data_IF_787912574242
#
_entry.id   IF_787912574242
#
_cell.length_a   1.000
_cell.length_b   1.000
_cell.length_c   1.000
_cell.angle_alpha   90.00
_cell.angle_beta   90.00
_cell.angle_gamma   90.00
#
_symmetry.space_group_name_H-M   'P 1'
#
loop_
_entity.id
_entity.type
_entity.pdbx_description
1 polymer ?
#
# COMPACT_ATOMS: atom_id res chain seq x y z
N UNK A 1 -41.67 -80.79 4.77
CA UNK A 1 -41.33 -81.13 3.52
C UNK A 1 -40.14 -80.46 2.42
N UNK A 2 -39.46 -80.84 2.18
CA UNK A 2 -38.00 -80.33 1.52
C UNK A 2 -38.31 -79.55 0.00
N UNK A 3 -37.72 -77.90 -0.28
CA UNK A 3 -37.37 -78.35 -1.40
C UNK A 3 -36.12 -77.28 -2.13
N UNK A 4 -34.81 -77.38 -1.82
CA UNK A 4 -33.90 -77.27 -2.08
C UNK A 4 -33.71 -76.28 -3.50
N UNK A 5 -33.38 -74.81 -3.35
CA UNK A 5 -32.76 -74.09 -4.60
C UNK A 5 -31.42 -73.59 -4.79
N UNK A 6 -31.02 -74.16 -6.26
CA UNK A 6 -29.56 -73.83 -6.14
C UNK A 6 -29.00 -72.70 -6.15
N UNK A 7 -28.37 -72.39 -5.94
CA UNK A 7 -27.10 -70.66 -5.83
C UNK A 7 -26.67 -71.07 -7.20
N UNK A 8 -26.57 -70.31 -8.38
CA UNK A 8 -25.75 -69.52 -9.39
C UNK A 8 -24.88 -68.70 -8.93
N UNK A 9 -23.37 -68.88 -9.37
CA UNK A 9 -22.69 -67.98 -8.56
C UNK A 9 -22.33 -67.36 -9.92
N UNK A 10 -22.41 -66.20 -10.23
CA UNK A 10 -21.94 -65.53 -11.67
C UNK A 10 -20.72 -64.59 -11.10
N UNK A 11 -19.38 -64.78 -11.38
CA UNK A 11 -18.16 -63.90 -11.44
C UNK A 11 -18.58 -63.05 -12.84
N UNK A 12 -18.76 -61.65 -12.22
CA UNK A 12 -18.49 -60.59 -12.74
C UNK A 12 -17.43 -59.75 -12.50
N UNK A 13 -16.37 -60.21 -13.74
CA UNK A 13 -15.14 -59.41 -13.55
C UNK A 13 -15.44 -57.68 -14.06
N UNK A 14 -14.96 -56.87 -12.78
CA UNK A 14 -15.05 -55.38 -13.05
C UNK A 14 -13.72 -55.00 -13.69
N UNK A 15 -13.81 -55.10 -14.48
CA UNK A 15 -12.42 -54.07 -15.20
C UNK A 15 -12.72 -52.86 -14.84
N UNK A 16 -11.47 -52.37 -13.46
CA UNK A 16 -11.09 -50.74 -12.81
C UNK A 16 -10.45 -50.58 -14.43
N UNK A 17 -11.14 -49.83 -15.73
CA UNK A 17 -10.37 -48.52 -16.14
C UNK A 17 -9.57 -47.64 -14.61
N UNK A 18 -8.47 -47.22 -14.05
CA UNK A 18 -8.10 -46.41 -13.98
C UNK A 18 -7.70 -45.33 -15.03
N UNK A 19 -9.07 -44.63 -15.32
CA UNK A 19 -8.37 -43.10 -16.26
C UNK A 19 -7.36 -42.48 -15.05
N UNK A 20 -6.42 -42.51 -15.18
CA UNK A 20 -5.75 -41.24 -14.70
C UNK A 20 -5.79 -40.04 -15.62
N UNK A 21 -6.74 -39.50 -14.25
CA UNK A 21 -6.68 -38.19 -15.57
C UNK A 21 -5.40 -37.22 -15.04
N UNK A 22 -4.65 -37.59 -15.78
CA UNK A 22 -3.37 -36.11 -15.91
C UNK A 22 -4.35 -35.00 -16.02
N UNK A 23 -5.03 -34.50 -15.62
CA UNK A 23 -5.44 -32.72 -15.42
C UNK A 23 -4.11 -31.59 -15.96
N UNK A 24 -3.77 -31.95 -16.95
CA UNK A 24 -3.34 -30.56 -17.94
C UNK A 24 -4.46 -29.80 -18.14
N UNK A 25 -3.64 -29.09 -16.87
CA UNK A 25 -4.93 -27.53 -16.78
C UNK A 25 -4.68 -26.92 -18.11
N UNK A 26 -5.29 -26.56 -19.26
CA UNK A 26 -5.28 -25.88 -20.04
C UNK A 26 -4.97 -24.35 -19.71
N UNK A 27 -4.43 -24.07 -20.85
CA UNK A 27 -4.34 -22.30 -20.76
C UNK A 27 -5.72 -21.87 -21.34
N UNK A 28 -6.28 -21.09 -20.23
CA UNK A 28 -7.71 -20.53 -20.28
C UNK A 28 -7.13 -19.10 -21.69
N UNK A 29 -8.33 -19.88 -22.56
CA UNK A 29 -8.12 -18.58 -24.23
C UNK A 29 -9.61 -18.59 -24.23
N UNK A 30 -9.59 -17.14 -24.75
CA UNK A 30 -10.66 -16.35 -25.01
C UNK A 30 -11.67 -17.25 -26.59
N UNK A 31 -12.90 -16.44 -26.82
CA UNK A 31 -13.66 -16.87 -27.86
C UNK A 31 -12.52 -16.74 -29.64
N UNK A 32 -11.86 -15.99 -29.43
CA UNK A 32 -11.06 -15.58 -30.66
C UNK A 32 -9.85 -16.17 -30.58
N UNK A 33 -9.83 -17.37 -29.42
CA UNK A 33 -8.40 -18.01 -29.68
C UNK A 33 -7.18 -17.11 -28.77
N UNK A 34 -7.38 -16.20 -28.29
CA UNK A 34 -5.91 -15.70 -27.24
C UNK A 34 -5.50 -15.80 -26.06
N UNK A 35 -4.53 -16.20 -25.56
CA UNK A 35 -4.65 -16.24 -24.23
C UNK A 35 -5.11 -15.04 -23.37
N UNK A 36 -5.88 -15.56 -22.60
CA UNK A 36 -6.71 -15.19 -21.16
C UNK A 36 -5.88 -14.87 -19.89
N UNK A 37 -5.35 -13.87 -19.75
CA UNK A 37 -4.73 -13.91 -18.20
C UNK A 37 -5.73 -13.17 -17.28
N UNK A 38 -5.66 -13.37 -16.17
CA UNK A 38 -6.24 -12.86 -14.52
C UNK A 38 -5.22 -11.46 -13.85
N UNK A 39 -5.97 -10.34 -14.38
CA UNK A 39 -4.64 -8.94 -13.44
C UNK A 39 -5.71 -8.46 -12.15
N UNK A 40 -5.69 -9.35 -11.05
CA UNK A 40 -6.11 -8.75 -9.75
C UNK A 40 -5.54 -7.22 -9.24
N UNK A 41 -6.32 -6.50 -8.59
CA UNK A 41 -5.96 -5.43 -8.24
C UNK A 41 -7.33 -5.21 -7.02
N UNK A 42 -6.72 -4.29 -6.19
CA UNK A 42 -7.47 -3.66 -4.85
C UNK A 42 -8.26 -2.53 -5.06
N UNK A 43 -7.60 -1.41 -5.79
CA UNK A 43 -8.05 0.12 -6.13
C UNK A 43 -8.83 0.69 -7.23
N UNK A 44 -9.92 0.98 -6.80
CA UNK A 44 -11.08 1.11 -8.40
C UNK A 44 -10.87 2.54 -8.92
N UNK A 45 -10.01 3.51 -8.18
CA UNK A 45 -9.33 4.40 -8.41
C UNK A 45 -8.03 4.88 -9.47
N UNK A 46 -7.29 3.32 -9.37
CA UNK A 46 -6.53 2.74 -10.07
C UNK A 46 -7.04 2.52 -11.44
N UNK A 47 -7.84 1.56 -11.43
CA UNK A 47 -8.24 0.53 -12.44
C UNK A 47 -7.80 1.43 -13.62
N UNK A 48 -8.31 2.42 -13.75
CA UNK A 48 -8.05 2.95 -15.65
C UNK A 48 -7.17 3.28 -16.12
N UNK A 49 -5.75 3.68 -15.08
CA UNK A 49 -4.12 3.45 -15.29
C UNK A 49 -3.97 2.04 -15.86
N UNK A 50 -4.34 0.91 -14.89
CA UNK A 50 -3.81 -0.11 -15.46
C UNK A 50 -4.40 -1.22 -16.28
N UNK A 51 -5.89 -0.67 -16.51
CA UNK A 51 -6.40 -1.04 -18.24
C UNK A 51 -5.61 -0.13 -19.02
N UNK A 52 -5.08 1.34 -19.37
CA UNK A 52 -3.83 1.82 -19.99
C UNK A 52 -2.88 1.10 -20.14
N UNK A 53 -1.98 0.17 -19.45
CA UNK A 53 -0.85 -0.47 -19.02
C UNK A 53 -1.06 -1.66 -20.13
N UNK A 54 -2.50 -1.92 -19.25
CA UNK A 54 -2.47 -3.57 -20.02
C UNK A 54 -2.62 -3.13 -21.78
N UNK A 55 -3.82 -2.22 -22.10
CA UNK A 55 -3.40 -1.82 -23.37
C UNK A 55 -2.66 -1.37 -24.29
N UNK A 56 -1.86 -1.07 -23.89
CA UNK A 56 -0.77 -0.92 -24.47
C UNK A 56 0.59 -2.11 -24.71
N UNK A 57 -0.06 -2.74 -23.85
CA UNK A 57 0.95 -4.14 -23.71
C UNK A 57 -0.02 -5.21 -24.50
N UNK A 58 -0.85 -5.12 -24.86
CA UNK A 58 -1.83 -5.83 -25.94
C UNK A 58 -1.91 -5.12 -27.39
N UNK A 59 -1.78 -3.78 -27.20
CA UNK A 59 -1.58 -3.76 -28.94
C UNK A 59 -0.05 -4.10 -29.31
N UNK A 60 0.75 -4.47 -28.52
CA UNK A 60 2.38 -5.22 -28.94
C UNK A 60 2.08 -7.05 -28.98
N UNK A 61 1.19 -7.27 -28.20
CA UNK A 61 0.73 -8.77 -27.76
C UNK A 61 -0.48 -9.02 -28.39
N UNK A 62 -0.87 -9.16 -29.69
CA UNK A 62 -2.23 -9.32 -30.37
C UNK A 62 -2.34 -10.86 -29.93
N UNK A 63 -1.61 -11.73 -29.36
CA UNK A 63 -2.06 -13.14 -28.96
C UNK A 63 -2.73 -13.43 -27.35
N UNK A 64 -2.58 -12.21 -26.39
CA UNK A 64 -3.07 -12.16 -25.24
C UNK A 64 -3.77 -11.32 -24.84
N UNK A 65 -4.81 -11.34 -24.02
CA UNK A 65 -5.81 -10.96 -23.30
C UNK A 65 -5.91 -10.94 -22.19
N UNK A 66 -5.66 -9.79 -21.59
CA UNK A 66 -5.23 -9.65 -19.97
C UNK A 66 -7.26 -8.58 -19.18
N UNK A 67 -7.36 -9.28 -18.74
CA UNK A 67 -9.03 -8.96 -17.64
C UNK A 67 -8.48 -8.16 -16.33
N UNK A 68 -8.41 -6.93 -16.18
CA UNK A 68 -8.55 -6.31 -15.19
C UNK A 68 -10.04 -6.50 -14.00
N UNK A 69 -8.93 -7.19 -12.96
CA UNK A 69 -10.44 -7.50 -12.11
C UNK A 69 -9.95 -6.76 -10.68
N UNK A 70 -11.01 -5.90 -10.36
CA UNK A 70 -10.80 -5.00 -8.92
C UNK A 70 -12.01 -5.82 -7.11
N UNK A 71 -11.18 -6.15 -6.66
CA UNK A 71 -11.56 -6.20 -5.18
C UNK A 71 -10.92 -5.48 -4.14
N UNK A 72 -11.72 -5.46 -3.62
CA UNK A 72 -12.12 -4.56 -2.34
C UNK A 72 -10.75 -4.49 -1.19
N UNK A 73 -10.15 -3.89 -0.58
CA UNK A 73 -8.87 -4.24 0.08
C UNK A 73 -8.80 -5.22 1.00
N UNK A 74 -10.22 -5.26 1.77
CA UNK A 74 -10.19 -6.29 3.18
C UNK A 74 -10.16 -7.57 2.06
N UNK A 75 -11.48 -7.74 1.23
CA UNK A 75 -11.69 -8.86 0.67
C UNK A 75 -10.47 -9.56 -0.60
N UNK A 76 -9.98 -8.42 -0.61
CA UNK A 76 -8.49 -8.89 -1.88
C UNK A 76 -7.72 -9.92 -1.21
N UNK A 77 -6.88 -9.92 0.10
CA UNK A 77 -6.28 -10.46 0.95
C UNK A 77 -6.61 -11.61 1.18
N UNK A 78 -8.03 -11.72 1.35
CA UNK A 78 -8.94 -12.62 1.91
C UNK A 78 -8.83 -14.14 0.53
N UNK A 79 -9.06 -13.48 -0.29
CA UNK A 79 -9.13 -14.12 -1.59
C UNK A 79 -7.74 -14.93 -2.04
N UNK A 80 -6.83 -13.71 -2.26
CA UNK A 80 -5.49 -13.92 -2.72
C UNK A 80 -4.78 -15.16 -1.48
N UNK A 81 -5.18 -15.09 -0.19
CA UNK A 81 -4.80 -15.98 0.92
C UNK A 81 -5.13 -17.36 0.53
N UNK A 82 -6.70 -17.75 0.45
CA UNK A 82 -6.94 -18.97 -0.71
C UNK A 82 -6.90 -19.43 -1.79
N UNK A 83 -6.67 -18.33 -2.47
CA UNK A 83 -6.28 -18.64 -3.97
C UNK A 83 -4.57 -19.43 -3.37
N UNK A 84 -3.76 -19.07 -2.65
CA UNK A 84 -2.47 -19.39 -2.62
C UNK A 84 -2.06 -20.30 -2.18
N UNK A 85 -3.07 -20.83 -1.23
CA UNK A 85 -3.25 -22.08 -0.25
C UNK A 85 -3.37 -23.36 -1.28
N UNK A 86 -4.54 -22.91 -2.37
CA UNK A 86 -5.23 -23.73 -3.28
C UNK A 86 -3.97 -24.12 -4.76
N UNK A 87 -3.22 -23.35 -4.75
CA UNK A 87 -2.25 -23.40 -5.78
C UNK A 87 -2.94 -22.29 -6.98
N UNK A 88 -3.65 -21.63 -6.64
CA UNK A 88 -4.95 -20.81 -8.14
C UNK A 88 -4.29 -19.62 -7.74
N UNK A 89 -3.24 -18.95 -7.61
CA UNK A 89 -3.64 -17.33 -7.85
C UNK A 89 -3.58 -16.68 -8.59
N UNK A 90 -4.36 -15.37 -8.82
CA UNK A 90 -4.26 -15.01 -10.52
C UNK A 90 -2.91 -14.88 -11.09
N UNK A 91 -3.16 -14.80 -12.61
CA UNK A 91 -1.51 -14.79 -13.48
C UNK A 91 -0.77 -13.33 -13.07
N UNK A 92 -1.65 -12.33 -12.53
CA UNK A 92 -0.77 -11.41 -12.56
C UNK A 92 -1.73 -10.26 -10.90
N UNK A 93 -0.77 -10.23 -10.04
CA UNK A 93 -1.99 -9.27 -8.88
C UNK A 93 -0.86 -8.58 -8.77
N UNK A 94 -1.48 -7.88 -8.13
CA UNK A 94 -0.87 -6.63 -7.17
C UNK A 94 -0.09 -7.05 -5.44
N UNK A 95 1.33 -6.66 -4.92
CA UNK A 95 1.64 -7.11 -4.27
C UNK A 95 2.38 -6.04 -3.35
N UNK A 96 1.53 -6.27 -1.97
CA UNK A 96 1.74 -4.87 -1.26
C UNK A 96 3.12 -5.24 -0.34
N UNK A 97 4.40 -4.59 -0.30
CA UNK A 97 5.50 -4.71 0.98
C UNK A 97 5.27 -5.64 2.19
N UNK A 98 4.10 -5.22 2.68
CA UNK A 98 4.04 -5.75 4.03
C UNK A 98 3.11 -7.05 3.63
N UNK A 99 3.09 -7.44 2.75
CA UNK A 99 2.66 -9.47 2.47
C UNK A 99 4.01 -10.04 2.03
N UNK A 100 4.78 -9.21 1.03
CA UNK A 100 5.73 -9.93 -0.04
C UNK A 100 6.64 -10.74 0.46
N UNK A 101 7.33 -10.55 1.85
CA UNK A 101 7.75 -11.85 2.40
C UNK A 101 7.12 -13.12 2.87
N UNK A 102 5.69 -12.83 3.18
CA UNK A 102 5.25 -13.88 3.97
C UNK A 102 5.09 -14.70 2.30
N UNK A 103 4.92 -14.12 1.08
CA UNK A 103 4.21 -14.76 0.01
C UNK A 103 5.77 -15.44 -0.61
N UNK A 104 6.52 -15.00 -0.45
CA UNK A 104 7.74 -15.03 -1.24
C UNK A 104 8.79 -16.33 -0.29
N UNK A 105 8.52 -15.98 1.02
CA UNK A 105 8.97 -16.98 1.69
C UNK A 105 8.79 -18.66 1.94
N UNK A 106 7.41 -18.48 1.74
CA UNK A 106 6.21 -19.49 1.66
C UNK A 106 6.49 -20.53 0.23
N UNK A 107 7.57 -19.67 -0.87
CA UNK A 107 7.27 -20.09 -2.31
C UNK A 107 6.23 -19.93 -3.22
N UNK A 108 5.14 -19.23 -3.15
CA UNK A 108 3.54 -18.60 -3.53
C UNK A 108 4.37 -17.91 -4.80
N UNK A 109 5.36 -17.30 -5.06
CA UNK A 109 5.70 -16.17 -5.87
C UNK A 109 6.59 -16.68 -6.62
N UNK A 110 6.24 -16.27 -8.20
CA UNK A 110 7.84 -16.33 -9.21
C UNK A 110 8.48 -15.85 -8.67
N UNK A 111 10.30 -15.91 -8.22
CA UNK A 111 11.48 -15.09 -8.89
C UNK A 111 11.62 -14.39 -9.77
N UNK A 112 11.59 -13.03 -9.78
CA UNK A 112 11.85 -12.62 -10.93
C UNK A 112 13.13 -11.56 -10.79
N UNK A 113 13.98 -12.40 -10.31
CA UNK A 113 15.56 -11.11 -9.78
C UNK A 113 16.27 -11.87 -11.30
N UNK A 114 15.79 -12.42 -12.05
CA UNK A 114 16.58 -12.19 -13.32
C UNK A 114 15.57 -11.97 -14.62
N UNK A 115 14.70 -11.59 -14.66
CA UNK A 115 13.50 -11.12 -15.34
C UNK A 115 13.66 -10.96 -16.22
N UNK A 116 15.26 -9.68 -16.45
CA UNK A 116 15.44 -8.95 -17.23
C UNK A 116 17.10 -9.57 -17.57
N UNK A 117 16.93 -11.13 -18.35
CA UNK A 117 18.14 -11.92 -18.83
C UNK A 117 18.33 -10.90 -20.22
N UNK A 118 19.43 -10.18 -20.27
CA UNK A 118 19.80 -9.11 -21.39
C UNK A 118 21.04 -8.92 -21.27
N UNK A 119 21.40 -8.04 -22.32
CA UNK A 119 22.94 -7.35 -22.47
C UNK A 119 23.87 -7.26 -21.59
N UNK A 120 22.84 -6.41 -20.28
CA UNK A 120 22.89 -5.70 -19.18
C UNK A 120 22.11 -6.50 -18.14
N UNK A 121 22.92 -7.61 -16.70
CA UNK A 121 22.24 -8.09 -16.21
C UNK A 121 21.78 -7.25 -15.07
N UNK A 122 22.13 -5.87 -15.03
CA UNK A 122 21.56 -4.78 -13.93
C UNK A 122 20.64 -3.95 -14.53
N UNK A 123 20.11 -4.15 -16.08
CA UNK A 123 19.29 -2.97 -16.52
C UNK A 123 18.16 -3.00 -15.41
N UNK A 124 17.73 -3.95 -15.07
CA UNK A 124 16.36 -4.13 -14.18
C UNK A 124 16.88 -3.05 -13.03
N UNK A 125 17.69 -3.50 -11.87
CA UNK A 125 17.58 -3.13 -11.05
C UNK A 125 18.37 -1.43 -10.88
N UNK A 126 19.21 -0.77 -11.80
CA UNK A 126 19.62 0.23 -11.74
C UNK A 126 18.45 1.42 -11.78
N UNK A 127 17.19 0.89 -12.85
CA UNK A 127 16.20 2.16 -12.73
C UNK A 127 15.24 1.93 -11.58
N UNK A 128 15.56 1.15 -10.33
CA UNK A 128 14.93 1.34 -9.37
C UNK A 128 15.49 1.63 -8.42
N UNK A 129 14.82 2.55 -7.03
CA UNK A 129 15.57 2.84 -5.90
C UNK A 129 15.81 1.62 -5.07
N UNK A 130 16.96 2.05 -4.08
CA UNK A 130 16.96 0.19 -3.06
C UNK A 130 15.54 0.54 -2.49
N UNK A 131 15.25 1.23 -1.83
CA UNK A 131 13.50 1.39 -1.60
C UNK A 131 12.60 0.67 -2.14
N UNK A 132 12.60 0.91 -3.34
CA UNK A 132 11.54 0.36 -4.40
C UNK A 132 12.22 -1.66 -4.63
N UNK A 133 13.44 -1.78 -4.83
CA UNK A 133 13.45 -2.81 -4.61
C UNK A 133 13.35 -3.64 -3.20
N UNK A 134 13.86 -3.14 -2.10
CA UNK A 134 13.45 -3.90 -1.05
C UNK A 134 12.05 -4.03 -0.44
N UNK A 135 11.24 -2.99 -1.30
CA UNK A 135 10.19 -3.31 -1.08
C UNK A 135 9.67 -4.75 -1.90
N UNK A 136 10.31 -4.72 -3.08
CA UNK A 136 10.07 -5.93 -3.74
C UNK A 136 10.98 -7.57 -3.76
N UNK A 137 11.69 -7.40 -2.30
CA UNK A 137 12.40 -8.26 -1.60
C UNK A 137 11.93 -9.62 -0.95
N UNK A 138 12.65 -11.01 -0.85
CA UNK A 138 12.02 -12.30 0.01
C UNK A 138 13.06 -12.10 1.04
N UNK A 139 13.10 -12.57 2.42
CA UNK A 139 14.37 -13.04 3.36
C UNK A 139 15.47 -13.41 2.63
N UNK A 140 15.52 -14.06 1.14
CA UNK A 140 16.59 -14.39 1.06
C UNK A 140 17.23 -13.75 0.16
N UNK A 141 16.52 -12.33 0.03
CA UNK A 141 17.44 -11.45 -0.89
C UNK A 141 16.98 -11.33 -2.35
N UNK A 142 16.00 -12.42 -2.64
CA UNK A 142 16.18 -12.39 -4.27
C UNK A 142 14.47 -11.25 -4.35
N UNK A 143 14.35 -10.98 -5.49
CA UNK A 143 13.10 -10.38 -6.00
C UNK A 143 11.77 -10.99 -6.54
N UNK A 144 10.94 -10.99 -6.13
CA UNK A 144 9.43 -11.89 -6.09
C UNK A 144 8.65 -10.62 -6.65
N UNK A 145 8.61 -9.48 -7.16
CA UNK A 145 8.18 -8.72 -7.36
C UNK A 145 8.38 -7.45 -8.09
N UNK A 146 7.94 -6.74 -9.28
CA UNK A 146 8.37 -5.66 -10.15
C UNK A 146 7.57 -4.63 -9.49
N UNK A 147 8.71 -4.10 -9.23
CA UNK A 147 8.60 -1.96 -8.64
C UNK A 147 7.50 -1.76 -9.44
N UNK A 148 6.18 -1.51 -8.99
CA UNK A 148 4.84 -0.32 -10.13
C UNK A 148 5.23 0.78 -9.45
N UNK A 149 5.51 0.88 -7.71
CA UNK A 149 5.40 2.63 -7.71
C UNK A 149 6.41 2.62 -6.63
N UNK A 150 6.04 4.24 -6.45
CA UNK A 150 6.81 4.36 -4.70
C UNK A 150 5.92 6.04 -4.23
N UNK A 151 5.67 5.66 -3.15
CA UNK A 151 4.53 6.35 -2.37
C UNK A 151 5.19 7.06 -1.26
N UNK A 152 4.19 8.59 -1.08
CA UNK A 152 5.16 9.18 0.09
C UNK A 152 3.29 9.71 0.66
N UNK A 153 3.31 10.06 1.72
CA UNK A 153 2.76 10.83 2.94
C UNK A 153 2.89 12.01 2.98
N UNK A 154 1.72 13.23 2.44
CA UNK A 154 1.93 14.25 2.36
C UNK A 154 0.65 14.86 3.54
N UNK A 155 0.59 16.30 3.81
CA UNK A 155 -0.11 17.28 4.80
C UNK A 155 -1.03 17.37 3.46
N UNK A 156 -2.16 17.03 3.35
CA UNK A 156 -3.43 17.52 2.29
C UNK A 156 -3.91 18.69 3.25
N UNK A 157 -4.25 20.23 3.02
CA UNK A 157 -4.96 20.67 3.79
C UNK A 157 -5.96 21.79 2.41
N UNK A 158 -7.38 22.66 3.59
CA UNK A 158 -7.62 23.13 2.79
C UNK A 158 -7.70 24.47 2.87
N UNK A 159 -7.54 24.89 1.37
CA UNK A 159 -7.05 26.65 1.23
C UNK A 159 -8.42 27.43 1.88
N UNK A 160 -10.02 27.12 1.68
CA UNK A 160 -10.87 27.41 2.32
C UNK A 160 -10.96 28.09 3.55
N UNK A 161 -11.13 27.03 4.30
CA UNK A 161 -10.72 26.84 5.87
C UNK A 161 -9.33 27.59 6.57
N UNK A 162 -8.26 27.47 5.68
CA UNK A 162 -7.44 28.69 6.03
C UNK A 162 -7.31 30.22 5.87
N UNK A 163 -7.98 30.51 4.53
CA UNK A 163 -8.22 31.26 4.57
C UNK A 163 -9.37 32.46 5.30
N UNK A 164 -10.49 31.27 5.64
CA UNK A 164 -11.35 32.20 6.62
C UNK A 164 -11.04 32.00 8.02
N UNK A 165 -9.87 31.46 8.70
CA UNK A 165 -9.30 31.09 9.69
C UNK A 165 -8.23 32.71 9.85
N UNK A 166 -7.71 33.31 8.60
CA UNK A 166 -6.63 34.15 8.04
C UNK A 166 -5.45 33.48 8.85
N UNK A 167 -5.03 32.11 8.27
CA UNK A 167 -3.88 31.13 9.05
C UNK A 167 -3.00 31.53 7.55
N UNK A 168 -1.88 31.52 7.33
CA UNK A 168 -0.94 30.87 6.22
C UNK A 168 -0.67 29.23 5.92
N UNK A 169 -0.68 29.62 4.69
CA UNK A 169 -0.69 27.92 4.18
C UNK A 169 0.77 27.28 5.09
N UNK A 170 0.55 25.52 4.31
CA UNK A 170 2.09 25.03 5.45
C UNK A 170 2.44 25.07 4.19
N UNK A 171 4.36 25.26 4.95
CA UNK A 171 5.38 25.25 3.99
C UNK A 171 6.53 24.30 4.52
N UNK A 172 7.74 24.35 3.82
CA UNK A 172 8.60 23.38 4.24
C UNK A 172 9.05 23.77 5.44
N UNK A 173 9.12 25.13 6.33
CA UNK A 173 9.53 25.61 7.68
C UNK A 173 8.72 24.90 9.16
N UNK A 174 7.35 24.45 8.60
CA UNK A 174 6.46 24.03 9.36
C UNK A 174 7.20 22.80 10.74
N UNK A 175 7.18 23.04 11.53
CA UNK A 175 6.52 22.07 12.84
C UNK A 175 5.45 21.80 13.16
N UNK A 176 5.73 20.60 14.07
CA UNK A 176 4.52 20.41 14.99
C UNK A 176 3.90 21.33 15.52
N UNK A 177 4.54 22.08 16.23
CA UNK A 177 4.00 23.73 16.80
C UNK A 177 3.17 24.48 16.29
N UNK A 178 3.51 25.08 15.07
CA UNK A 178 3.02 25.47 13.72
C UNK A 178 1.46 24.39 13.47
N UNK A 179 1.60 23.47 13.23
CA UNK A 179 0.32 22.53 13.04
C UNK A 179 -0.32 22.76 14.32
N UNK A 180 -0.49 22.47 15.35
CA UNK A 180 -1.04 22.38 16.36
C UNK A 180 -1.57 23.62 16.90
N UNK A 181 -0.45 25.25 16.12
CA UNK A 181 -1.00 26.38 16.44
C UNK A 181 -2.21 26.96 15.07
N UNK A 182 -2.03 26.47 14.03
CA UNK A 182 -2.76 26.45 12.94
C UNK A 182 -4.21 25.63 12.84
N UNK A 183 -3.97 24.62 13.84
CA UNK A 183 -5.46 23.75 14.08
C UNK A 183 -6.16 24.65 14.94
N UNK A 184 -5.44 25.17 16.31
CA UNK A 184 -6.22 25.83 16.85
C UNK A 184 -7.12 26.92 16.39
N UNK A 185 -6.94 27.88 15.77
CA UNK A 185 -6.63 29.14 15.48
C UNK A 185 -8.10 28.68 14.76
N UNK A 186 -7.91 27.76 13.13
CA UNK A 186 -9.05 27.01 12.36
C UNK A 186 -10.10 26.90 13.18
N UNK A 187 -9.97 26.39 14.14
CA UNK A 187 -10.99 25.50 15.13
C UNK A 187 -11.38 26.73 15.79
N UNK A 188 -10.89 27.83 16.31
CA UNK A 188 -11.47 29.00 16.67
C UNK A 188 -12.69 29.66 16.00
N UNK A 189 -11.89 30.10 14.85
CA UNK A 189 -12.55 30.72 13.84
C UNK A 189 -13.75 30.10 13.22
N UNK A 190 -13.43 29.00 13.02
CA UNK A 190 -14.47 28.43 11.83
C UNK A 190 -15.49 27.51 12.71
N UNK A 191 -14.92 26.77 13.62
CA UNK A 191 -15.99 25.97 14.38
C UNK A 191 -15.43 24.47 13.36
N UNK A 192 -14.55 24.32 12.52
CA UNK A 192 -13.91 22.90 11.94
C UNK A 192 -13.01 22.60 12.65
N UNK A 193 -12.67 21.27 12.52
CA UNK A 193 -11.58 20.16 12.65
C UNK A 193 -10.26 21.59 12.06
N UNK A 194 -9.49 21.54 12.92
CA UNK A 194 -7.90 22.04 12.36
C UNK A 194 -7.37 20.46 11.83
N UNK A 195 -6.94 19.77 12.67
CA UNK A 195 -6.49 18.51 12.22
C UNK A 195 -6.79 17.06 12.77
N UNK A 196 -6.92 16.13 11.78
CA UNK A 196 -7.35 15.25 11.65
C UNK A 196 -6.66 13.93 11.72
N UNK A 197 -5.81 13.70 13.33
CA UNK A 197 -4.96 12.83 13.73
C UNK A 197 -5.83 11.53 14.00
N UNK A 198 -5.30 10.61 12.74
CA UNK A 198 -6.19 9.34 12.30
C UNK A 198 -4.99 8.11 13.19
N UNK A 199 -5.99 6.88 13.74
CA UNK A 199 -5.22 5.87 14.49
C UNK A 199 -4.69 4.85 13.57
N UNK A 200 -4.08 5.54 12.34
CA UNK A 200 -3.20 4.81 11.56
C UNK A 200 -1.61 4.48 11.58
N UNK A 201 -1.00 3.77 11.54
CA UNK A 201 0.14 3.48 11.08
C UNK A 201 1.17 4.36 9.77
N UNK A 202 0.63 4.19 8.56
CA UNK A 202 0.90 4.90 7.52
C UNK A 202 0.39 6.23 7.23
N UNK A 203 -0.52 6.80 7.83
CA UNK A 203 -1.28 7.94 7.36
C UNK A 203 -1.49 8.33 8.70
N UNK A 204 -0.46 8.07 9.32
CA UNK A 204 -0.55 8.68 11.01
C UNK A 204 0.53 8.29 11.58
N UNK A 205 0.93 7.98 12.98
CA UNK A 205 1.56 8.25 13.87
C UNK A 205 3.14 7.39 13.74
N UNK A 206 3.50 6.57 12.82
CA UNK A 206 4.34 6.44 11.94
C UNK A 206 5.49 7.42 11.18
N UNK A 207 4.95 8.36 10.95
CA UNK A 207 5.54 9.41 10.31
C UNK A 207 6.21 9.97 11.52
N UNK A 208 5.48 10.83 12.51
CA UNK A 208 6.03 11.56 13.64
C UNK A 208 6.76 10.39 14.97
N UNK A 209 6.74 9.57 14.35
CA UNK A 209 7.61 8.24 15.38
C UNK A 209 8.96 8.71 14.61
N UNK A 210 9.08 8.06 13.33
CA UNK A 210 10.67 8.65 12.22
C UNK A 210 10.83 9.94 12.43
N UNK A 211 10.23 11.13 11.87
CA UNK A 211 10.26 12.63 12.19
C UNK A 211 10.86 12.81 13.87
N UNK A 212 10.82 12.70 14.92
CA UNK A 212 11.52 11.82 16.19
C UNK A 212 12.89 11.38 16.11
N UNK A 213 13.33 11.11 15.25
CA UNK A 213 14.35 9.88 15.75
C UNK A 213 14.32 8.36 16.15
N UNK A 214 12.58 8.26 16.30
CA UNK A 214 12.61 6.74 16.73
C UNK A 214 12.53 5.78 15.66
N UNK A 215 11.86 4.74 16.36
CA UNK A 215 11.57 3.66 14.88
C UNK A 215 10.34 2.80 15.57
N UNK A 216 10.24 1.91 14.79
CA UNK A 216 9.07 0.81 14.79
C UNK A 216 9.66 -0.43 14.97
N UNK A 217 10.83 -0.75 13.60
CA UNK A 217 11.92 -2.11 14.00
C UNK A 217 13.37 -0.83 13.83
N UNK A 218 14.12 -2.03 14.69
CA UNK A 218 15.04 -1.50 14.50
C UNK A 218 15.96 -2.05 12.86
N UNK A 219 17.21 -1.41 12.43
CA UNK A 219 18.05 -1.47 11.15
C UNK A 219 17.55 -3.03 11.00
N UNK A 220 17.91 -4.29 11.64
CA UNK A 220 18.18 -5.40 11.06
C UNK A 220 16.53 -6.31 11.49
N UNK A 221 15.85 -5.59 11.75
CA UNK A 221 14.16 -6.30 11.74
C UNK A 221 14.02 -6.76 12.98
N UNK A 222 14.85 -6.60 14.09
CA UNK A 222 14.64 -8.23 15.25
C UNK A 222 13.89 -7.64 16.22
N UNK A 223 13.96 -6.12 16.61
CA UNK A 223 13.50 -5.76 17.77
C UNK A 223 12.71 -4.25 17.44
N UNK A 224 12.10 -4.40 17.99
CA UNK A 224 10.27 -3.58 18.52
C UNK A 224 11.13 -2.05 19.00
N UNK A 225 11.11 -0.51 18.53
CA UNK A 225 10.96 0.16 19.01
C UNK A 225 10.58 1.15 20.19
N UNK A 226 8.94 0.68 20.63
CA UNK A 226 7.88 1.53 20.71
C UNK A 226 8.16 1.98 22.31
N UNK A 227 9.63 1.58 22.88
CA UNK A 227 9.80 1.64 24.69
C UNK A 227 10.71 2.61 24.48
N UNK A 228 11.49 3.13 22.69
CA UNK A 228 12.28 4.23 22.94
C UNK A 228 11.85 5.58 23.14
N UNK A 229 13.04 6.14 23.87
CA UNK A 229 12.73 7.39 23.94
C UNK A 229 12.25 8.73 23.09
N UNK A 230 12.26 8.69 21.90
CA UNK A 230 12.32 9.25 20.94
C UNK A 230 10.54 8.90 19.91
N UNK A 231 10.29 7.49 20.02
CA UNK A 231 9.71 7.01 19.77
C UNK A 231 8.10 7.03 20.89
N UNK A 232 8.38 7.00 22.05
CA UNK A 232 7.39 7.51 22.84
C UNK A 232 7.18 8.87 23.34
N UNK A 233 8.34 9.67 23.21
CA UNK A 233 7.95 11.18 22.55
C UNK A 233 6.49 11.30 21.41
N UNK A 234 7.48 10.91 20.72
CA UNK A 234 6.27 11.16 19.16
C UNK A 234 4.85 10.14 19.58
N UNK A 235 4.84 9.09 20.21
CA UNK A 235 3.35 8.50 20.39
C UNK A 235 2.82 9.33 21.47
N UNK A 236 3.69 9.84 22.17
CA UNK A 236 2.59 11.05 23.44
C UNK A 236 2.03 12.27 22.81
N UNK A 237 3.14 12.90 22.00
CA UNK A 237 2.38 14.10 21.09
C UNK A 237 1.19 13.71 20.14
N UNK A 238 1.34 12.54 19.36
CA UNK A 238 0.32 11.88 18.28
C UNK A 238 -0.81 11.60 19.15
N UNK A 239 -0.93 11.09 20.13
CA UNK A 239 -2.06 10.58 21.12
C UNK A 239 -2.87 11.47 21.30
N UNK A 240 -2.37 12.65 21.93
CA UNK A 240 -2.53 13.95 22.72
C UNK A 240 -3.44 14.69 21.88
N UNK A 241 -3.11 14.48 20.51
CA UNK A 241 -4.03 15.51 19.90
C UNK A 241 -5.15 15.30 19.61
N UNK A 242 -5.59 14.25 20.07
CA UNK A 242 -6.88 14.05 19.79
C UNK A 242 -8.15 13.98 21.42
N UNK A 243 -6.89 14.96 22.34
CA UNK A 243 -7.25 15.63 23.74
C UNK A 243 -7.79 16.63 23.71
N UNK A 244 -7.25 17.74 22.10
CA UNK A 244 -7.53 18.58 21.74
C UNK A 244 -9.25 19.20 21.35
N UNK A 245 -9.74 20.16 21.25
CA UNK A 245 -11.00 20.30 21.15
C UNK A 245 -10.49 20.87 19.70
N UNK A 246 -10.39 20.94 18.85
CA UNK A 246 -9.69 21.01 17.27
C UNK A 246 -9.39 19.75 16.60
N UNK A 247 -9.07 18.88 17.38
CA UNK A 247 -8.81 17.57 16.74
C UNK A 247 -10.51 16.06 16.68
N UNK A 248 -11.00 15.66 16.11
CA UNK A 248 -11.60 14.35 16.23
C UNK A 248 -11.35 13.84 17.68
N UNK A 249 -11.85 12.66 18.05
CA UNK A 249 -11.64 11.59 18.57
C UNK A 249 -11.91 10.55 18.00
N UNK A 250 -11.48 9.03 18.81
CA UNK A 250 -11.83 7.68 18.23
C UNK A 250 -13.23 7.56 17.70
N UNK A 251 -14.41 7.59 18.69
CA UNK A 251 -15.34 7.97 18.09
C UNK A 251 -16.04 8.80 16.68
N UNK A 252 -15.09 9.98 16.64
CA UNK A 252 -15.73 10.54 14.85
C UNK A 252 -15.10 9.76 14.04
N UNK A 253 -13.75 9.27 14.57
CA UNK A 253 -13.39 8.55 13.29
C UNK A 253 -13.73 7.07 13.37
N UNK A 254 -14.60 6.78 14.12
CA UNK A 254 -15.59 4.83 14.01
C UNK A 254 -16.28 5.62 13.05
N UNK A 255 -16.99 6.43 12.85
CA UNK A 255 -18.29 6.61 11.75
C UNK A 255 -18.20 7.48 10.49
N UNK A 256 -16.91 7.78 10.34
CA UNK A 256 -16.44 8.67 9.11
C UNK A 256 -14.36 8.50 9.46
N UNK A 257 -14.11 8.59 7.76
CA UNK A 257 -12.70 8.68 8.14
C UNK A 257 -12.10 10.30 7.38
N UNK A 258 -11.18 10.52 7.84
CA UNK A 258 -10.23 12.23 7.45
C UNK A 258 -10.93 12.27 6.15
N UNK A 259 -10.65 11.23 5.26
CA UNK A 259 -10.71 11.91 3.68
C UNK A 259 -12.29 12.38 3.53
N UNK A 260 -13.11 11.63 3.85
CA UNK A 260 -14.79 11.62 3.99
C UNK A 260 -14.88 12.99 4.37
N UNK A 261 -14.66 13.52 6.13
CA UNK A 261 -14.47 14.31 6.67
C UNK A 261 -13.86 15.54 6.05
N UNK A 262 -12.86 15.50 5.95
CA UNK A 262 -12.10 16.80 4.40
C UNK A 262 -12.72 17.14 3.43
N UNK A 263 -13.51 16.30 2.52
CA UNK A 263 -14.75 16.04 1.29
C UNK A 263 -15.56 17.06 1.46
N UNK A 264 -16.61 16.77 3.10
CA UNK A 264 -17.37 17.37 3.51
C UNK A 264 -17.33 18.71 4.09
N UNK A 265 -15.86 18.91 3.96
CA UNK A 265 -15.61 20.23 4.69
C UNK A 265 -15.84 20.74 6.56
N UNK A 266 -15.63 19.16 7.08
CA UNK A 266 -15.65 19.15 8.47
C UNK A 266 -14.10 19.35 8.95
N UNK A 267 -13.24 19.20 8.36
CA UNK A 267 -11.62 19.44 8.90
C UNK A 267 -10.89 19.94 7.43
N UNK A 268 -9.37 20.79 8.03
CA UNK A 268 -8.74 21.51 7.46
C UNK A 268 -7.90 20.66 6.74
N UNK A 269 -7.17 19.95 7.92
CA UNK A 269 -5.80 19.26 7.47
C UNK A 269 -5.86 17.44 7.61
N UNK A 270 -5.38 16.90 7.34
CA UNK A 270 -4.89 15.34 6.79
C UNK A 270 -3.80 14.79 6.63
N UNK A 271 -3.50 13.52 6.97
CA UNK A 271 -2.56 13.00 6.12
C UNK A 271 -2.96 12.02 4.86
N UNK A 272 -2.42 12.35 4.13
CA UNK A 272 -3.30 11.50 2.47
C UNK A 272 -2.12 10.80 2.19
N UNK A 273 -2.04 9.59 1.33
CA UNK A 273 -1.43 9.24 0.44
C UNK A 273 -0.82 9.79 -1.40
N UNK A 274 -0.20 9.77 -1.83
CA UNK A 274 0.40 10.36 -3.26
C UNK A 274 -0.86 10.05 -4.12
N UNK A 275 -0.74 8.08 -4.24
CA UNK A 275 -2.12 7.17 -4.56
C UNK A 275 -3.36 7.93 -4.69
N UNK A 276 -3.80 8.79 -3.55
CA UNK A 276 -5.18 8.84 -3.79
C UNK A 276 -5.88 10.74 -4.42
N UNK A 277 -4.66 11.25 -4.43
CA UNK A 277 -4.54 12.30 -4.93
C UNK A 277 -5.55 12.60 -6.49
N UNK A 278 -4.98 11.79 -7.35
CA UNK A 278 -5.97 11.94 -8.63
C UNK A 278 -7.63 11.68 -8.48
N UNK A 279 -8.07 10.59 -7.46
CA UNK A 279 -9.49 9.99 -7.13
C UNK A 279 -9.83 11.30 -6.62
N UNK A 280 -9.35 12.09 -5.58
CA UNK A 280 -9.69 13.26 -4.80
C UNK A 280 -10.28 14.39 -5.97
N UNK A 281 -8.88 14.66 -6.72
CA UNK A 281 -9.64 15.57 -7.63
C UNK A 281 -10.60 15.77 -8.88
N UNK A 282 -10.58 13.80 -9.31
CA UNK A 282 -11.48 13.17 -10.57
C UNK A 282 -13.02 13.32 -9.46
N UNK A 283 -12.99 13.13 -8.64
CA UNK A 283 -14.32 12.46 -7.89
C UNK A 283 -15.12 13.99 -7.22
N UNK A 284 -14.16 15.38 -6.78
CA UNK A 284 -14.88 16.32 -6.29
C UNK A 284 -14.25 17.78 -6.91
N UNK A 285 -15.00 17.48 -7.75
CA UNK A 285 -14.77 18.89 -9.50
C UNK A 285 -15.35 20.07 -8.02
N UNK A 286 -16.31 20.06 -7.02
CA UNK A 286 -16.19 21.15 -6.49
C UNK A 286 -15.13 21.58 -5.15
N UNK A 287 -13.97 20.76 -4.69
CA UNK A 287 -13.30 21.58 -4.46
C UNK A 287 -12.02 21.87 -5.00
N UNK A 288 -11.79 21.59 -6.63
CA UNK A 288 -10.64 22.26 -7.34
C UNK A 288 -10.58 23.76 -6.67
N UNK A 289 -9.07 23.92 -6.36
CA UNK A 289 -8.02 25.28 -6.35
C UNK A 289 -9.01 25.49 -5.01
N UNK A 290 -9.88 24.83 -4.14
CA UNK A 290 -9.61 24.82 -2.77
C UNK A 290 -8.96 24.01 -1.67
N UNK A 291 -8.03 23.22 -2.05
CA UNK A 291 -7.05 22.59 -1.34
C UNK A 291 -5.97 22.74 -2.04
N UNK A 292 -4.74 21.80 -1.45
CA UNK A 292 -3.52 21.67 -1.64
C UNK A 292 -2.89 20.49 -0.86
N UNK A 293 -1.67 20.31 -1.41
CA UNK A 293 -0.98 19.27 -0.25
C UNK A 293 0.36 19.92 -0.31
N UNK A 294 1.13 19.72 1.14
CA UNK A 294 2.63 20.17 1.14
C UNK A 294 3.12 19.11 2.13
N UNK A 295 4.32 19.34 1.98
CA UNK A 295 5.19 18.18 2.92
C UNK A 295 4.90 18.41 4.10
N UNK A 296 5.51 17.19 4.96
CA UNK A 296 4.65 17.16 6.24
C UNK A 296 5.95 18.13 7.09
N UNK A 297 4.73 18.33 8.01
CA UNK A 297 5.57 19.31 9.38
C UNK A 297 6.86 18.62 10.40
N UNK A 298 7.67 19.16 10.36
CA UNK A 298 8.81 18.15 10.60
C UNK A 298 8.98 18.57 12.71
N UNK A 299 9.38 17.44 13.20
CA UNK A 299 9.55 17.46 14.68
C UNK A 299 10.53 18.68 15.14
N UNK A 300 10.29 19.62 16.26
CA UNK A 300 10.87 20.72 16.22
C UNK A 300 12.42 20.50 16.94
N UNK A 301 12.08 19.22 18.00
CA UNK A 301 13.53 18.67 18.43
C UNK A 301 13.69 17.19 18.22
N UNK A 302 14.40 16.06 17.42
CA UNK A 302 14.46 15.27 16.93
C UNK A 302 15.57 14.65 17.96
N UNK A 303 15.48 13.86 18.29
CA UNK A 303 16.43 12.68 18.82
C UNK A 303 17.78 13.06 17.91
N UNK A 304 17.90 12.69 16.26
CA UNK A 304 18.38 12.22 15.32
C UNK A 304 17.49 12.82 14.14
N UNK A 305 18.37 13.14 13.12
CA UNK A 305 18.18 14.02 12.13
C UNK A 305 17.63 15.45 11.54
N UNK A 306 17.11 16.14 11.39
CA UNK A 306 16.75 16.96 11.14
C UNK A 306 15.46 17.04 11.05
N UNK A 307 15.16 16.45 11.85
CA UNK A 307 13.28 16.00 12.01
C UNK A 307 11.83 15.46 10.88
N UNK A 308 12.78 15.95 9.50
CA UNK A 308 11.48 15.49 8.51
C UNK A 308 11.95 13.48 8.11
N UNK A 309 10.56 13.58 8.12
CA UNK A 309 10.40 11.69 8.01
C UNK A 309 9.01 11.89 7.06
N UNK A 310 8.67 10.61 5.88
CA UNK A 310 7.47 10.24 5.49
C UNK A 310 7.74 9.19 5.24
N UNK A 311 6.36 8.03 5.56
CA UNK A 311 6.81 6.70 5.25
C UNK A 311 6.79 6.57 3.62
N UNK A 312 7.19 6.25 3.42
CA UNK A 312 7.57 5.50 2.19
C UNK A 312 7.29 3.72 1.69
N UNK A 313 6.20 3.87 0.79
CA UNK A 313 6.24 2.31 0.40
C UNK A 313 5.83 2.04 -1.13
N UNK A 314 5.92 1.14 -1.01
CA UNK A 314 5.27 0.76 -2.67
C UNK A 314 4.72 -0.45 -3.22
N UNK A 315 4.43 -1.10 -4.33
CA UNK A 315 3.90 -2.11 -4.56
C UNK A 315 5.02 -2.65 -5.65
N UNK A 316 4.63 -3.84 -5.91
CA UNK A 316 5.23 -4.45 -7.13
C UNK A 316 3.62 -5.23 -7.72
N UNK A 317 4.06 -5.64 -8.80
CA UNK A 317 3.31 -5.93 -9.90
C UNK A 317 4.08 -7.83 -9.34
N UNK A 318 3.52 -8.74 -9.55
CA UNK A 318 3.87 -10.14 -9.01
C UNK A 318 2.98 -11.03 -9.22
N UNK A 319 3.44 -12.27 -9.56
CA UNK A 319 2.41 -13.59 -10.10
C UNK A 319 2.62 -14.77 -9.37
N UNK A 320 2.51 -16.27 -9.39
CA UNK A 320 2.24 -17.27 -8.45
C UNK A 320 3.77 -17.96 -9.39
N UNK A 321 4.04 -18.41 -8.28
CA UNK A 321 5.45 -19.02 -8.76
C UNK A 321 5.28 -20.48 -9.99
N UNK A 322 3.71 -21.10 -9.78
CA UNK A 322 3.17 -22.42 -10.20
C UNK A 322 2.22 -22.15 -11.46
N UNK A 323 1.73 -20.57 -11.65
CA UNK A 323 1.29 -20.23 -12.09
C UNK A 323 1.05 -20.79 -14.00
N UNK A 324 -0.40 -21.14 -14.81
CA UNK A 324 -0.48 -22.01 -15.54
C UNK A 324 0.28 -20.84 -17.07
N UNK A 325 -0.09 -19.69 -16.85
CA UNK A 325 0.14 -19.05 -17.47
C UNK A 325 1.63 -18.09 -17.57
N UNK A 326 2.66 -18.86 -16.64
CA UNK A 326 3.78 -18.39 -16.02
C UNK A 326 4.27 -17.28 -17.12
N UNK A 327 4.79 -17.59 -18.17
CA UNK A 327 5.56 -17.38 -18.98
C UNK A 327 4.98 -15.99 -19.32
N UNK A 328 3.91 -16.01 -19.71
CA UNK A 328 2.89 -14.36 -20.58
C UNK A 328 2.84 -13.73 -19.29
N UNK A 329 2.62 -14.10 -18.04
CA UNK A 329 2.85 -13.52 -16.88
C UNK A 329 3.92 -12.73 -16.50
N UNK A 330 5.11 -13.48 -16.82
CA UNK A 330 6.36 -12.92 -16.54
C UNK A 330 6.81 -11.56 -17.71
N UNK A 331 6.11 -11.95 -19.11
CA UNK A 331 6.63 -11.39 -19.83
C UNK A 331 5.96 -9.94 -19.73
N UNK A 332 4.54 -9.83 -19.38
CA UNK A 332 3.48 -9.00 -18.80
C UNK A 332 4.25 -8.16 -17.70
N UNK A 333 4.83 -8.37 -16.90
CA UNK A 333 5.97 -8.00 -15.60
C UNK A 333 6.83 -7.23 -16.44
N UNK A 334 7.33 -7.69 -17.51
CA UNK A 334 8.64 -6.90 -18.03
C UNK A 334 8.36 -5.97 -18.35
N UNK A 335 6.98 -6.30 -19.32
CA UNK A 335 6.22 -4.65 -19.67
C UNK A 335 5.88 -3.65 -18.80
N UNK A 336 5.92 -4.13 -17.47
CA UNK A 336 5.08 -3.08 -16.40
C UNK A 336 6.35 -2.53 -15.53
N UNK A 337 7.70 -3.08 -15.48
CA UNK A 337 8.57 -2.63 -14.94
C UNK A 337 9.53 -1.98 -16.28
N UNK A 338 9.30 -1.82 -17.47
CA UNK A 338 10.07 -0.91 -18.56
C UNK A 338 9.70 0.33 -18.32
N UNK A 339 10.77 1.27 -19.23
CA UNK A 339 10.59 2.71 -19.00
C UNK A 339 8.84 2.66 -19.90
N UNK A 340 8.59 2.12 -20.89
CA UNK A 340 7.55 2.15 -21.44
C UNK A 340 6.20 1.70 -20.62
N UNK A 341 5.93 1.05 -19.72
CA UNK A 341 5.05 0.38 -18.64
C UNK A 341 4.87 1.49 -17.50
N UNK A 342 5.59 2.05 -16.97
CA UNK A 342 6.28 3.25 -16.26
C UNK A 342 5.77 4.54 -16.51
N UNK A 343 6.33 4.56 -17.48
CA UNK A 343 5.90 5.99 -18.11
C UNK A 343 3.80 6.12 -18.47
N UNK A 344 3.42 4.92 -19.23
CA UNK A 344 1.50 4.88 -19.29
C UNK A 344 1.21 4.81 -17.63
N UNK A 345 1.96 4.14 -17.06
CA UNK A 345 1.27 4.24 -15.30
C UNK A 345 1.44 6.19 -14.89
N UNK A 346 2.45 6.39 -14.90
CA UNK A 346 2.62 7.94 -14.69
C UNK A 346 1.86 8.94 -15.34
N UNK A 347 1.85 9.01 -16.71
CA UNK A 347 0.51 9.83 -17.54
C UNK A 347 -0.66 9.53 -17.06
N UNK A 348 -0.93 8.25 -16.54
CA UNK A 348 -2.58 8.15 -16.57
C UNK A 348 -3.31 8.90 -14.79
N UNK A 349 -1.73 8.90 -14.32
CA UNK A 349 -2.03 9.62 -12.92
C UNK A 349 -2.23 8.46 -11.58
N UNK A 350 -2.42 7.55 -11.89
CA UNK A 350 -2.85 6.50 -11.47
C UNK A 350 -1.67 6.07 -10.05
N UNK A 351 -0.24 6.48 -10.29
CA UNK A 351 0.76 6.37 -9.27
C UNK A 351 2.02 7.06 -9.56
N UNK A 352 2.77 7.23 -8.65
CA UNK A 352 4.09 8.12 -9.12
C UNK A 352 5.21 6.50 -9.59
N UNK A 353 5.63 6.69 -11.09
CA UNK A 353 6.29 5.74 -11.44
C UNK A 353 7.77 5.23 -10.82
N UNK A 354 7.69 3.38 -9.99
CA UNK A 354 8.89 3.46 -9.08
C UNK A 354 10.12 3.46 -10.27
N UNK A 355 9.78 3.96 -11.60
CA UNK A 355 11.26 3.78 -12.65
C UNK A 355 11.82 5.41 -12.46
N UNK A 356 12.85 5.26 -11.61
CA UNK A 356 13.46 6.70 -12.04
C UNK A 356 13.99 7.53 -12.99
N UNK A 357 13.54 8.71 -13.04
CA UNK A 357 13.30 9.94 -13.77
C UNK A 357 12.16 9.98 -14.62
N UNK A 358 11.05 9.15 -13.65
CA UNK A 358 9.82 9.08 -14.60
C UNK A 358 8.49 9.84 -13.91
N UNK A 359 8.97 10.57 -12.89
CA UNK A 359 8.39 11.21 -11.96
C UNK A 359 7.20 12.27 -12.41
N UNK A 360 7.93 13.36 -13.30
CA UNK A 360 7.50 14.06 -13.59
C UNK A 360 6.35 13.78 -14.91
N UNK A 361 6.03 12.31 -15.45
CA UNK A 361 4.98 12.29 -15.86
C UNK A 361 3.85 12.03 -15.22
N UNK A 362 3.74 11.90 -13.87
CA UNK A 362 3.01 12.13 -13.12
C UNK A 362 2.10 13.12 -12.29
N UNK A 363 3.14 14.16 -12.10
CA UNK A 363 3.40 15.02 -12.02
C UNK A 363 1.99 15.66 -12.93
N UNK A 364 2.79 15.52 -14.35
CA UNK A 364 1.89 16.17 -15.76
C UNK A 364 0.59 15.49 -15.89
N UNK A 365 0.65 14.06 -14.96
CA UNK A 365 -0.88 13.94 -15.31
C UNK A 365 -2.12 14.81 -14.85
N UNK A 366 -1.81 15.99 -13.98
CA UNK A 366 -2.18 16.60 -13.14
C UNK A 366 -3.02 18.61 -13.69
N UNK A 367 -2.01 18.32 -15.02
CA UNK A 367 -2.09 19.72 -15.81
C UNK A 367 -3.63 19.84 -16.61
N UNK A 368 -4.24 18.04 -16.32
CA UNK A 368 -5.80 18.40 -17.07
C UNK A 368 -6.67 18.74 -16.30
N UNK A 369 -6.24 19.56 -15.30
CA UNK A 369 -7.01 19.96 -13.67
C UNK A 369 -6.85 21.81 -14.26
N UNK A 370 -8.41 22.73 -13.87
CA UNK A 370 -7.60 24.21 -13.72
C UNK A 370 -7.60 24.25 -12.49
N UNK A 371 -6.59 23.70 -11.69
CA UNK A 371 -6.36 23.59 -10.34
C UNK A 371 -4.53 23.67 -10.29
N UNK A 372 -4.06 24.94 -9.66
CA UNK A 372 -2.97 24.82 -9.04
C UNK A 372 -2.68 23.98 -7.54
N UNK A 373 -2.27 22.91 -7.94
CA UNK A 373 -1.86 21.77 -7.05
C UNK A 373 -0.70 20.73 -7.25
N UNK A 374 0.18 21.42 -5.83
CA UNK A 374 1.42 21.61 -5.53
C UNK A 374 1.78 20.00 -5.09
N UNK A 375 1.68 19.19 -6.65
CA UNK A 375 1.88 17.70 -6.24
C UNK A 375 3.25 17.30 -6.37
N UNK A 376 4.15 17.75 -6.81
CA UNK A 376 5.62 17.52 -6.90
C UNK A 376 6.24 18.13 -5.39
N UNK A 377 5.01 17.90 -3.97
CA UNK A 377 5.97 17.98 -2.83
C UNK A 377 5.59 16.53 -2.86
N UNK A 378 5.09 15.28 -3.38
CA UNK A 378 5.28 14.04 -2.94
C UNK A 378 6.31 13.50 -3.99
N UNK A 379 7.16 14.19 -5.33
CA UNK A 379 8.35 13.63 -4.70
C UNK A 379 9.56 14.26 -4.43
N UNK A 380 9.76 15.32 -4.05
CA UNK A 380 10.37 15.91 -2.93
C UNK A 380 10.68 14.99 -1.69
N UNK A 381 9.22 14.94 -1.14
CA UNK A 381 9.58 13.57 0.16
C UNK A 381 10.15 12.51 0.15
N UNK A 382 10.90 12.36 -0.99
CA UNK A 382 11.21 10.95 -1.39
C UNK A 382 12.84 11.31 -0.64
N UNK A 383 13.20 12.10 -0.39
CA UNK A 383 14.51 12.94 -0.24
C UNK A 383 15.04 12.45 1.34
N UNK A 384 14.21 12.52 1.76
CA UNK A 384 13.34 11.72 3.41
C UNK A 384 12.58 10.74 3.51
N UNK A 385 12.39 10.04 2.69
CA UNK A 385 11.21 8.89 2.13
C UNK A 385 12.12 8.04 3.85
N UNK A 386 11.39 7.28 4.70
CA UNK A 386 11.62 6.23 5.43
C UNK A 386 10.78 4.60 5.07
N UNK A 387 11.59 3.73 4.56
CA UNK A 387 10.79 2.34 4.56
C UNK A 387 9.83 1.68 5.23
N UNK A 388 8.56 1.62 4.71
CA UNK A 388 7.21 1.00 5.66
C UNK A 388 8.36 -0.02 6.02
N UNK A 389 7.75 -0.60 7.45
CA UNK A 389 8.17 -1.54 8.54
C UNK A 389 7.29 -2.56 7.60
N UNK A 390 8.53 -3.93 6.98
CA UNK A 390 8.71 -5.09 6.69
C UNK A 390 9.00 -6.11 7.18
N UNK A 391 8.58 -6.99 8.09
CA UNK A 391 8.96 -8.43 8.24
C UNK A 391 7.82 -9.53 8.22
N UNK A 392 8.36 -10.73 8.32
CA UNK A 392 7.28 -11.63 7.44
C UNK A 392 6.34 -11.67 9.05
N UNK A 393 6.10 -10.97 9.69
CA UNK A 393 5.57 -11.37 10.72
C UNK A 393 4.58 -10.44 10.70
N UNK A 394 5.00 -9.27 10.11
CA UNK A 394 3.96 -7.87 10.62
C UNK A 394 2.48 -8.65 10.43
N UNK A 395 2.12 -8.99 9.49
CA UNK A 395 0.66 -9.64 9.38
C UNK A 395 0.14 -10.34 10.46
N UNK A 396 0.78 -10.74 11.56
CA UNK A 396 0.50 -11.52 12.68
C UNK A 396 -0.12 -10.27 13.96
N UNK A 397 0.76 -9.32 14.43
CA UNK A 397 1.21 -8.18 15.14
C UNK A 397 0.09 -6.83 14.81
N UNK A 398 0.12 -6.70 13.62
CA UNK A 398 -0.15 -5.28 13.35
C UNK A 398 -1.52 -4.85 13.81
N UNK A 399 -2.42 -5.95 13.44
CA UNK A 399 -4.16 -5.77 14.28
C UNK A 399 -3.78 -5.69 15.57
N UNK A 400 -3.01 -6.26 16.51
CA UNK A 400 -2.89 -6.72 17.96
C UNK A 400 -2.33 -4.82 18.12
N UNK A 401 -1.08 -4.18 17.71
CA UNK A 401 -0.54 -3.38 18.03
C UNK A 401 -1.83 -2.10 18.10
N UNK A 402 -2.67 -2.17 16.35
CA UNK A 402 -3.63 -1.11 16.59
C UNK A 402 -4.70 -1.15 17.22
N UNK A 403 -5.27 -2.89 17.78
CA UNK A 403 -6.31 -2.94 19.18
C UNK A 403 -5.30 -1.92 20.49
N UNK A 404 -4.29 -2.09 20.78
CA UNK A 404 -3.86 -1.93 21.95
C UNK A 404 -3.43 -0.10 22.10
N UNK A 405 -3.18 0.30 20.78
CA UNK A 405 -3.49 1.77 20.11
C UNK A 405 -4.98 2.41 20.66
N UNK A 406 -5.31 1.60 20.44
CA UNK A 406 -7.64 1.80 20.61
C UNK A 406 -7.75 1.59 22.10
N UNK A 407 -7.11 0.81 22.57
CA UNK A 407 -7.12 1.12 24.50
C UNK A 407 -6.40 2.13 24.94
N UNK A 408 -4.84 3.25 24.53
CA UNK A 408 -4.82 3.89 24.70
C UNK A 408 -5.63 5.35 24.32
N UNK A 409 -6.03 5.17 23.57
CA UNK A 409 -7.06 6.45 23.22
C UNK A 409 -8.06 6.19 24.45
N UNK A 410 -8.50 5.31 24.42
CA UNK A 410 -9.85 5.07 25.42
C UNK A 410 -9.42 4.84 26.59
N UNK A 411 -8.26 5.26 27.22
CA UNK A 411 -7.78 5.52 28.73
C UNK A 411 -8.19 4.03 29.04
N UNK A 412 -8.36 3.07 28.82
CA UNK A 412 -8.16 1.53 29.40
C UNK A 412 -6.63 0.61 29.81
N UNK A 413 -5.69 1.34 28.66
CA UNK A 413 -4.38 1.55 29.03
C UNK A 413 -3.62 2.81 29.29
N UNK A 414 -2.69 2.94 30.01
CA UNK A 414 -1.81 4.05 29.89
C UNK A 414 -0.59 4.14 28.63
N UNK A 415 -0.13 4.98 28.43
CA UNK A 415 0.74 5.30 27.49
C UNK A 415 1.68 4.27 27.44
N UNK A 416 2.15 4.26 28.85
CA UNK A 416 3.86 3.23 29.15
C UNK A 416 3.30 1.98 29.06
N UNK A 417 2.27 2.00 29.79
CA UNK A 417 1.13 0.37 29.47
C UNK A 417 1.07 -0.36 28.12
N UNK A 418 0.52 1.01 27.01
CA UNK A 418 0.38 0.39 25.99
C UNK A 418 1.60 0.66 25.23
N UNK A 419 2.35 1.12 24.78
CA UNK A 419 3.74 1.00 24.69
C UNK A 419 4.89 -0.20 24.77
N UNK A 420 4.41 -0.40 25.91
CA UNK A 420 5.07 -1.68 26.69
C UNK A 420 4.39 -3.22 26.10
N UNK A 421 3.37 -3.26 25.63
CA UNK A 421 2.42 -4.15 25.37
C UNK A 421 2.67 -4.15 23.54
N UNK A 422 2.52 -3.11 22.91
CA UNK A 422 3.02 -3.06 21.54
C UNK A 422 4.79 -3.36 21.32
N UNK A 423 5.78 -3.26 22.16
CA UNK A 423 7.09 -3.67 22.44
C UNK A 423 7.17 -4.98 21.93
N UNK A 424 5.97 -5.79 23.37
CA UNK A 424 6.16 -7.16 23.84
C UNK A 424 5.40 -8.14 22.55
N UNK A 425 4.40 -7.55 22.07
CA UNK A 425 3.60 -7.96 20.56
C UNK A 425 4.32 -8.36 19.45
N UNK A 426 5.21 -7.54 19.40
CA UNK A 426 5.89 -7.17 18.16
C UNK A 426 7.31 -7.73 18.15
N UNK A 427 7.71 -7.98 19.08
CA UNK A 427 8.66 -8.90 19.84
C UNK A 427 8.73 -10.65 20.09
N UNK A 428 7.09 -10.35 20.67
CA UNK A 428 7.07 -12.28 20.56
C UNK A 428 6.62 -12.93 19.08
N UNK A 429 6.02 -11.92 18.40
CA UNK A 429 5.34 -12.24 17.17
C UNK A 429 6.43 -12.78 15.89
N UNK A 430 7.42 -13.42 16.36
CA UNK A 430 8.69 -13.94 15.86
C UNK A 430 8.38 -14.79 13.91
N UNK A 431 9.00 -13.89 13.31
CA UNK A 431 8.48 -15.57 11.81
C UNK A 431 9.26 -16.45 12.68
N UNK A 432 8.18 -17.82 11.83
CA UNK A 432 8.79 -19.35 12.07
C UNK A 432 9.69 -19.75 11.42
#
# INVERSE_FOLDING_TARGET
MQKTGKKVMALGLASLLAVSVSGCQSTQRTADGRVKLSFQIWDTAQRDGMQAIVDAYMEQNPDVYIEVQVTSWDEYWTKLDAAAEANQLPDIFWMHTNQILKYADYGMLADVTDLYDGEDPNYYTKHFSEISLDNARGSDGRLYGVPKDKDTVGLVYSKTLFDQAGVSYPDETWTWDDLCEASAQIYEKTGKYGYMAYADDQLGYWNFVYQAGGYILNEDKTQAGFTQPATRKAMEFYINLQKEPWCPDQNYFAETNPGTAFISGQGAMYLEGNWNLMSIMENNEQLQGQWDIAVLPKCPDPAEGDGRATISNGLSYATGARGKNLEYALDFLRFCGSEEGQRVQGMSGAAIPAYIGLEDTWIQAFDKFDADLSVEHCVEMFDYGVQSVNNASRPNWKTQVSDTLLKIYSGELTLDEGLSEMQRLVDEAKAP
#
